data_IF_257236550863
#
_entry.id   IF_257236550863
#
_cell.length_a   1.000
_cell.length_b   1.000
_cell.length_c   1.000
_cell.angle_alpha   90.00
_cell.angle_beta   90.00
_cell.angle_gamma   90.00
#
_symmetry.space_group_name_H-M   'P 1'
#
loop_
_entity.id
_entity.type
_entity.pdbx_description
1 polymer ?
#
# COMPACT_ATOMS: atom_id res chain seq x y z
N UNK A 1 12.36 -12.20 111.57
CA UNK A 1 12.15 -12.22 113.11
C UNK A 1 11.27 -13.67 113.05
N UNK A 2 11.76 -14.81 113.41
CA UNK A 2 11.21 -15.99 113.65
C UNK A 2 9.89 -16.04 114.97
N UNK A 3 8.97 -15.72 114.64
CA UNK A 3 8.27 -15.63 115.95
C UNK A 3 7.36 -17.46 116.03
N UNK A 4 8.15 -17.64 117.24
CA UNK A 4 8.20 -18.80 117.85
C UNK A 4 6.69 -19.15 118.57
N UNK A 5 5.87 -19.47 118.05
CA UNK A 5 4.46 -19.31 118.87
C UNK A 5 4.51 -21.04 119.39
N UNK A 6 4.29 -20.32 121.03
CA UNK A 6 4.66 -22.20 121.85
C UNK A 6 3.21 -21.98 122.38
N UNK A 7 2.47 -22.98 121.83
CA UNK A 7 1.22 -23.60 122.42
C UNK A 7 0.87 -24.22 123.50
N UNK A 8 0.47 -23.94 124.45
CA UNK A 8 0.34 -24.74 125.89
C UNK A 8 -0.99 -25.63 125.57
N UNK A 9 -1.11 -26.62 125.87
CA UNK A 9 -2.89 -27.19 126.17
C UNK A 9 -2.50 -27.37 127.61
N UNK A 10 -3.90 -27.41 128.43
CA UNK A 10 -3.97 -27.91 129.93
C UNK A 10 -5.46 -29.19 129.53
N UNK A 11 -4.99 -30.18 129.72
CA UNK A 11 -6.02 -31.06 129.61
C UNK A 11 -4.78 -32.82 129.58
N UNK A 12 -5.79 -34.15 129.32
CA UNK A 12 -5.00 -34.94 129.23
C UNK A 12 -5.26 -35.38 127.86
N UNK A 13 -4.16 -35.21 127.13
CA UNK A 13 -3.70 -35.40 125.52
C UNK A 13 -4.51 -37.21 125.57
N UNK A 14 -5.71 -37.34 124.99
CA UNK A 14 -5.88 -38.69 124.49
C UNK A 14 -5.03 -38.61 122.95
N UNK A 15 -4.16 -39.46 123.42
CA UNK A 15 -2.98 -39.85 122.52
C UNK A 15 -3.73 -40.55 120.93
N UNK A 16 -4.81 -41.18 121.22
CA UNK A 16 -5.61 -42.33 120.26
C UNK A 16 -6.55 -41.19 119.29
N UNK A 17 -7.48 -40.28 120.27
CA UNK A 17 -7.83 -39.02 119.25
C UNK A 17 -6.91 -38.77 118.43
N UNK A 18 -6.24 -38.07 118.87
CA UNK A 18 -5.77 -37.26 118.16
C UNK A 18 -4.34 -38.05 116.86
N UNK A 19 -4.04 -39.18 117.08
CA UNK A 19 -3.19 -39.94 116.18
C UNK A 19 -4.23 -39.93 115.00
N UNK A 20 -5.46 -40.26 115.50
CA UNK A 20 -6.63 -40.75 114.31
C UNK A 20 -6.94 -39.48 113.94
N UNK A 21 -6.79 -38.32 114.31
CA UNK A 21 -7.43 -36.65 113.73
C UNK A 21 -6.02 -36.48 112.90
N UNK A 22 -4.88 -36.32 113.14
CA UNK A 22 -3.29 -36.61 112.64
C UNK A 22 -3.47 -37.56 111.31
N UNK A 23 -3.62 -38.66 111.33
CA UNK A 23 -3.60 -39.43 110.13
C UNK A 23 -4.60 -39.50 109.05
N UNK A 24 -5.93 -38.92 109.60
CA UNK A 24 -7.14 -38.10 108.85
C UNK A 24 -6.46 -37.01 107.94
N UNK A 25 -5.79 -36.01 109.00
CA UNK A 25 -5.92 -35.28 108.10
C UNK A 25 -4.32 -35.01 106.85
N UNK A 26 -3.24 -36.35 107.53
CA UNK A 26 -2.13 -36.63 106.33
C UNK A 26 -2.87 -37.39 105.23
N UNK A 27 -4.04 -37.82 105.23
CA UNK A 27 -4.46 -39.00 104.37
C UNK A 27 -4.85 -37.81 103.18
N UNK A 28 -5.85 -36.80 104.15
CA UNK A 28 -6.44 -35.90 102.84
C UNK A 28 -5.37 -35.08 102.27
N UNK A 29 -4.07 -34.25 102.84
CA UNK A 29 -3.37 -33.69 102.35
C UNK A 29 -2.62 -34.32 101.53
N UNK A 30 -2.41 -36.18 101.58
CA UNK A 30 -1.88 -37.24 100.40
C UNK A 30 -2.85 -36.83 99.14
N UNK A 31 -3.83 -36.70 99.35
CA UNK A 31 -5.57 -36.70 97.82
C UNK A 31 -5.06 -35.49 97.08
N UNK A 32 -4.46 -34.31 97.88
CA UNK A 32 -4.06 -33.32 97.53
C UNK A 32 -3.19 -32.77 96.73
N UNK A 33 -1.48 -33.57 97.17
CA UNK A 33 -0.12 -33.83 96.68
C UNK A 33 -0.11 -34.23 96.03
N UNK A 34 -0.91 -35.84 95.50
CA UNK A 34 -0.76 -36.56 94.72
C UNK A 34 -0.84 -36.06 93.08
N UNK A 35 0.13 -35.81 92.61
CA UNK A 35 -0.35 -35.62 91.24
C UNK A 35 -1.85 -36.72 90.22
N UNK A 36 -2.51 -35.43 90.38
CA UNK A 36 -3.56 -35.53 89.84
C UNK A 36 -3.32 -35.84 88.26
N UNK A 37 -3.24 -37.74 87.94
CA UNK A 37 -3.36 -38.17 86.25
C UNK A 37 -4.25 -37.16 85.62
N UNK A 38 -3.74 -36.61 84.62
CA UNK A 38 -4.50 -35.93 84.22
C UNK A 38 -4.53 -36.70 82.74
N UNK A 39 -5.99 -37.10 82.18
CA UNK A 39 -6.22 -37.87 81.49
C UNK A 39 -5.34 -37.06 80.31
N UNK A 40 -4.82 -36.51 80.05
CA UNK A 40 -3.85 -35.83 78.78
C UNK A 40 -3.03 -37.23 78.97
N UNK A 41 -3.04 -37.97 77.59
CA UNK A 41 -2.79 -39.03 77.35
C UNK A 41 -1.08 -39.18 76.96
N UNK A 42 -0.34 -40.06 77.13
CA UNK A 42 1.08 -40.04 77.16
C UNK A 42 1.85 -38.63 76.21
N UNK A 43 2.96 -38.32 76.51
CA UNK A 43 3.67 -37.35 75.79
C UNK A 43 3.48 -36.92 74.45
N UNK A 44 4.20 -39.18 74.40
CA UNK A 44 3.69 -39.52 73.12
C UNK A 44 2.89 -39.67 72.19
N UNK A 45 2.19 -40.05 72.53
CA UNK A 45 0.24 -39.54 72.17
C UNK A 45 0.12 -38.35 71.39
N UNK A 46 0.19 -37.44 72.62
CA UNK A 46 0.18 -35.69 71.97
C UNK A 46 0.86 -35.15 71.12
N UNK A 47 1.99 -35.96 71.43
CA UNK A 47 3.19 -35.12 70.00
C UNK A 47 2.76 -36.52 68.73
N UNK A 48 2.19 -37.59 68.83
CA UNK A 48 1.63 -38.46 67.03
C UNK A 48 1.06 -37.86 66.66
N UNK A 49 -0.32 -37.55 67.81
CA UNK A 49 -2.20 -36.82 66.89
C UNK A 49 -1.43 -35.23 66.50
N UNK A 50 -0.56 -34.53 67.33
CA UNK A 50 -0.17 -33.47 66.20
C UNK A 50 0.82 -33.41 65.15
N UNK A 51 1.48 -34.21 65.04
CA UNK A 51 2.48 -34.75 63.67
C UNK A 51 1.36 -35.19 62.89
N UNK A 52 0.48 -36.22 63.26
CA UNK A 52 -0.62 -36.58 62.74
C UNK A 52 -1.46 -35.36 62.00
N UNK A 53 -2.31 -34.67 62.43
CA UNK A 53 -3.01 -33.21 62.26
C UNK A 53 -1.79 -31.90 61.27
N UNK A 54 -0.91 -32.30 61.52
CA UNK A 54 -0.40 -31.37 60.56
C UNK A 54 0.52 -32.00 59.15
N UNK A 55 0.60 -33.50 59.18
CA UNK A 55 0.28 -33.89 57.98
C UNK A 55 -1.27 -34.06 57.50
N UNK A 56 -2.06 -33.74 58.06
CA UNK A 56 -3.52 -34.04 57.28
C UNK A 56 -3.49 -32.57 56.77
N UNK A 57 -3.31 -31.45 57.18
CA UNK A 57 -3.39 -30.11 56.60
C UNK A 57 -2.50 -29.99 55.59
N UNK A 58 -0.73 -30.12 55.93
CA UNK A 58 -0.08 -30.44 54.68
C UNK A 58 -0.79 -31.02 53.05
N UNK A 59 -0.95 -31.90 53.84
CA UNK A 59 -1.50 -32.58 52.50
C UNK A 59 -2.66 -32.35 52.01
N UNK A 60 -3.88 -31.22 52.70
CA UNK A 60 -4.92 -30.38 52.17
C UNK A 60 -4.19 -29.77 51.51
N UNK A 61 -3.28 -28.89 51.87
CA UNK A 61 -2.21 -27.57 51.13
C UNK A 61 -2.06 -28.18 49.83
N UNK A 62 -1.59 -29.22 50.12
CA UNK A 62 -0.61 -29.52 48.17
C UNK A 62 -1.54 -29.54 47.62
N UNK A 63 -2.65 -30.36 48.10
CA UNK A 63 -3.98 -30.43 47.34
C UNK A 63 -4.67 -29.00 46.60
N UNK A 64 -4.85 -28.07 47.26
CA UNK A 64 -5.15 -26.83 46.89
C UNK A 64 -4.30 -26.40 46.19
N UNK A 65 -2.66 -26.81 46.52
CA UNK A 65 -2.08 -25.69 45.19
C UNK A 65 -1.93 -26.89 43.92
N UNK A 66 -1.69 -27.71 44.27
CA UNK A 66 -2.13 -28.55 42.37
C UNK A 66 -3.48 -28.45 41.70
N UNK A 67 -4.47 -27.84 42.39
CA UNK A 67 -5.90 -27.40 42.15
C UNK A 67 -5.58 -26.04 41.01
N UNK A 68 -4.73 -24.70 42.32
CA UNK A 68 -4.45 -23.51 41.28
C UNK A 68 -3.82 -23.77 40.27
N UNK A 69 -2.63 -24.56 40.33
CA UNK A 69 -1.97 -24.48 39.07
C UNK A 69 -2.83 -24.98 37.82
N UNK A 70 -3.78 -25.98 38.16
CA UNK A 70 -4.56 -26.85 37.01
C UNK A 70 -5.57 -25.74 36.49
N UNK A 71 -6.09 -24.98 37.36
CA UNK A 71 -7.13 -23.84 37.08
C UNK A 71 -6.02 -22.72 36.33
N UNK A 72 -5.15 -22.19 36.58
CA UNK A 72 -4.21 -21.49 35.95
C UNK A 72 -3.78 -21.71 34.66
N UNK A 73 -3.43 -23.31 34.64
CA UNK A 73 -2.89 -23.47 33.28
C UNK A 73 -3.99 -23.81 32.37
N UNK A 74 -5.43 -24.09 32.97
CA UNK A 74 -6.44 -24.32 32.02
C UNK A 74 -7.07 -22.72 31.12
N UNK A 75 -6.99 -21.95 32.30
CA UNK A 75 -6.98 -20.31 31.73
C UNK A 75 -6.18 -19.76 30.84
N UNK A 76 -4.85 -20.14 31.00
CA UNK A 76 -3.80 -19.70 29.49
C UNK A 76 -4.19 -20.79 29.00
N UNK A 77 -4.34 -21.75 28.85
CA UNK A 77 -4.89 -22.87 27.19
C UNK A 77 -5.75 -21.77 26.71
N UNK A 78 -7.17 -21.63 27.45
CA UNK A 78 -8.31 -20.96 26.31
C UNK A 78 -7.85 -19.58 26.41
N UNK A 79 -7.20 -18.70 26.76
CA UNK A 79 -6.53 -17.07 26.20
C UNK A 79 -5.80 -17.84 24.83
N UNK A 80 -4.52 -19.00 25.23
CA UNK A 80 -4.39 -18.77 24.10
C UNK A 80 -4.89 -19.36 22.90
N UNK A 81 -5.74 -20.13 23.04
CA UNK A 81 -6.36 -20.24 21.95
C UNK A 81 -7.89 -19.26 21.21
N UNK A 82 -7.96 -18.62 22.16
CA UNK A 82 -8.98 -17.19 21.71
C UNK A 82 -7.69 -15.93 20.64
N UNK A 83 -6.63 -16.31 20.98
CA UNK A 83 -5.47 -15.33 19.98
C UNK A 83 -4.99 -15.73 19.19
N UNK A 84 -4.97 -17.23 19.10
CA UNK A 84 -4.54 -17.95 17.84
C UNK A 84 -6.05 -17.68 16.92
N UNK A 85 -6.97 -17.84 17.63
CA UNK A 85 -8.64 -17.88 17.17
C UNK A 85 -8.26 -16.11 16.09
N UNK A 86 -7.73 -15.47 16.63
CA UNK A 86 -8.03 -14.33 16.30
C UNK A 86 -7.01 -13.54 15.27
N UNK A 87 -5.68 -14.40 15.50
CA UNK A 87 -4.79 -14.14 14.76
C UNK A 87 -4.48 -14.67 13.40
N UNK A 88 -5.53 -15.97 13.52
CA UNK A 88 -6.05 -16.66 11.96
C UNK A 88 -7.20 -15.45 10.99
N UNK A 89 -8.01 -15.00 11.89
CA UNK A 89 -9.02 -14.02 11.61
C UNK A 89 -8.38 -12.93 10.68
N UNK A 90 -7.41 -12.31 11.73
CA UNK A 90 -6.49 -11.25 11.22
C UNK A 90 -5.58 -11.31 10.09
N UNK A 91 -4.92 -13.20 9.76
CA UNK A 91 -4.52 -12.79 8.91
C UNK A 91 -4.63 -13.34 7.21
N UNK A 92 -6.63 -13.78 7.56
CA UNK A 92 -7.50 -13.74 6.45
C UNK A 92 -7.68 -12.33 5.85
N UNK A 93 -7.34 -11.26 6.53
CA UNK A 93 -8.05 -9.69 6.05
C UNK A 93 -6.31 -9.13 5.38
N UNK A 94 -5.18 -9.80 6.17
CA UNK A 94 -4.21 -9.38 6.11
C UNK A 94 -3.50 -9.94 4.50
N UNK A 95 -3.40 -11.02 4.36
CA UNK A 95 -3.07 -11.53 3.07
C UNK A 95 -3.76 -10.95 2.27
N UNK A 96 -2.54 -10.37 1.15
CA UNK A 96 -3.19 -9.72 0.01
C UNK A 96 -3.96 -10.91 -1.01
N UNK A 97 -5.05 -10.97 -1.20
CA UNK A 97 -6.26 -11.57 -1.65
C UNK A 97 -5.48 -11.79 -3.14
N UNK A 98 -4.80 -12.95 -3.70
CA UNK A 98 -4.90 -12.68 -5.40
C UNK A 98 -5.59 -12.24 -5.87
N UNK A 99 -5.83 -10.86 -6.15
CA UNK A 99 -6.93 -10.32 -7.05
C UNK A 99 -6.99 -10.77 -8.26
N UNK A 100 -8.53 -11.22 -8.86
CA UNK A 100 -8.42 -11.64 -10.16
C UNK A 100 -8.14 -10.20 -11.33
N UNK A 101 -8.12 -9.00 -10.43
CA UNK A 101 -7.11 -7.90 -11.16
C UNK A 101 -5.77 -9.00 -11.49
N UNK A 102 -5.55 -8.78 -12.63
CA UNK A 102 -4.17 -9.41 -13.24
C UNK A 102 -3.23 -9.29 -13.13
N UNK A 103 -1.83 -9.28 -13.44
CA UNK A 103 -1.03 -8.96 -12.22
C UNK A 103 -0.76 -7.35 -12.40
N UNK A 104 -0.35 -6.40 -11.82
CA UNK A 104 0.05 -4.95 -11.72
C UNK A 104 0.75 -4.51 -12.85
N UNK A 105 1.89 -5.46 -13.11
CA UNK A 105 2.37 -5.68 -14.57
C UNK A 105 1.36 -5.91 -15.79
N UNK A 106 0.96 -6.24 -15.90
CA UNK A 106 -0.45 -6.81 -16.88
C UNK A 106 -1.54 -5.82 -17.16
N UNK A 107 -1.67 -4.90 -16.00
CA UNK A 107 -2.66 -3.87 -16.09
C UNK A 107 -1.96 -2.60 -16.43
N UNK A 108 -0.96 -2.43 -16.35
CA UNK A 108 -0.04 -0.93 -16.68
C UNK A 108 0.18 -1.83 -18.19
N UNK A 109 0.36 -3.21 -18.64
CA UNK A 109 1.20 -3.16 -19.69
C UNK A 109 -0.08 -2.94 -20.72
N UNK A 110 -1.36 -3.13 -20.73
CA UNK A 110 -2.72 -2.53 -21.03
C UNK A 110 -2.77 -1.63 -21.17
N UNK A 111 -2.60 -0.61 -20.23
CA UNK A 111 -2.70 0.56 -20.26
C UNK A 111 -1.81 1.76 -20.94
N UNK A 112 -0.37 1.31 -20.92
CA UNK A 112 0.84 1.77 -21.88
C UNK A 112 0.32 1.47 -23.07
N UNK A 113 -0.18 -0.06 -23.86
CA UNK A 113 -0.67 -0.07 -24.97
C UNK A 113 -1.64 1.10 -25.36
N UNK A 114 -2.42 1.24 -25.13
CA UNK A 114 -3.66 1.78 -25.28
C UNK A 114 -3.14 3.13 -25.09
N UNK A 115 -2.92 3.77 -24.50
CA UNK A 115 -2.41 5.20 -24.50
C UNK A 115 -1.33 5.53 -25.90
N UNK A 116 -0.55 3.99 -26.02
CA UNK A 116 0.28 4.41 -27.19
C UNK A 116 -0.61 4.54 -28.54
N UNK A 117 -1.62 3.87 -28.50
CA UNK A 117 -2.24 3.42 -29.89
C UNK A 117 -2.91 4.87 -30.19
N UNK A 118 -3.47 5.57 -29.17
CA UNK A 118 -4.36 6.80 -29.04
C UNK A 118 -3.36 8.19 -29.67
N UNK A 119 -2.01 7.98 -29.13
CA UNK A 119 -0.95 8.88 -29.45
C UNK A 119 -0.87 9.39 -30.30
N UNK A 120 -0.74 8.13 -31.16
CA UNK A 120 -0.41 7.28 -32.61
C UNK A 120 -2.01 8.09 -33.17
N UNK A 121 -2.64 7.74 -33.01
CA UNK A 121 -3.84 8.32 -33.55
C UNK A 121 -4.24 9.96 -34.15
N UNK A 122 -3.76 10.25 -32.59
CA UNK A 122 -3.56 11.53 -32.73
C UNK A 122 -2.77 12.57 -33.60
N UNK A 123 -1.13 11.50 -33.69
CA UNK A 123 0.28 11.43 -34.60
C UNK A 123 -0.86 11.89 -35.84
N UNK A 124 -1.73 10.81 -36.60
CA UNK A 124 -1.75 10.74 -37.98
C UNK A 124 -3.09 11.29 -38.25
N UNK A 125 -3.82 12.40 -37.54
CA UNK A 125 -4.75 13.51 -37.34
C UNK A 125 -3.70 14.45 -37.61
N UNK A 126 -3.03 14.93 -36.61
CA UNK A 126 -2.29 16.14 -36.81
C UNK A 126 -1.53 16.45 -38.43
N UNK A 127 -1.11 15.37 -38.71
CA UNK A 127 0.00 15.13 -40.19
C UNK A 127 -1.10 15.47 -40.64
N UNK A 128 -2.27 14.49 -41.20
CA UNK A 128 -3.22 14.60 -42.29
C UNK A 128 -3.77 16.58 -41.74
N UNK A 129 -4.17 16.70 -40.80
CA UNK A 129 -4.74 18.15 -40.86
C UNK A 129 -3.55 19.12 -41.08
N UNK A 130 -2.49 19.27 -41.17
CA UNK A 130 -1.50 19.98 -40.94
C UNK A 130 -0.92 20.19 -43.14
N UNK A 131 -1.07 18.56 -43.84
CA UNK A 131 -0.91 18.26 -44.86
C UNK A 131 -2.37 19.12 -45.46
N UNK A 132 -3.34 19.07 -44.89
CA UNK A 132 -4.61 19.34 -45.52
C UNK A 132 -4.26 21.29 -45.78
N UNK A 133 -4.13 21.57 -44.42
CA UNK A 133 -4.22 23.29 -44.10
C UNK A 133 -3.31 23.49 -45.45
N UNK A 134 -2.01 23.04 -45.68
CA UNK A 134 -0.86 22.89 -46.67
C UNK A 134 -1.28 23.41 -47.88
N UNK A 135 -2.70 22.45 -48.18
CA UNK A 135 -2.93 22.37 -49.57
C UNK A 135 -3.69 23.62 -49.68
N UNK A 136 -4.52 23.63 -48.45
CA UNK A 136 -5.53 25.15 -48.96
C UNK A 136 -5.19 26.07 -48.98
N UNK A 137 -4.25 26.37 -48.26
CA UNK A 137 -3.20 27.34 -48.68
C UNK A 137 -2.76 27.68 -50.07
N UNK A 138 -1.92 26.72 -50.32
CA UNK A 138 -1.29 26.74 -51.70
C UNK A 138 -2.69 26.94 -52.41
N UNK A 139 -3.69 25.92 -52.67
CA UNK A 139 -4.82 26.17 -53.69
C UNK A 139 -5.46 27.97 -53.51
N UNK A 140 -5.85 28.02 -52.60
CA UNK A 140 -5.89 29.60 -52.48
C UNK A 140 -5.31 30.53 -52.81
N UNK A 141 -3.71 30.65 -52.98
CA UNK A 141 -2.67 30.99 -53.38
C UNK A 141 -3.14 31.70 -55.11
N UNK A 142 -3.19 29.92 -55.46
CA UNK A 142 -3.23 29.65 -56.97
C UNK A 142 -4.54 30.17 -57.65
N UNK A 143 -5.52 30.25 -56.92
CA UNK A 143 -6.85 30.80 -57.41
C UNK A 143 -6.73 32.03 -57.57
N UNK A 144 -5.97 32.68 -56.38
CA UNK A 144 -5.79 34.41 -56.12
C UNK A 144 -5.05 35.15 -57.32
N UNK A 145 -3.83 34.03 -57.71
CA UNK A 145 -2.60 34.44 -58.95
C UNK A 145 -3.53 34.31 -60.14
N UNK A 146 -4.88 33.63 -60.39
CA UNK A 146 -5.88 33.78 -61.15
C UNK A 146 -6.74 34.82 -61.48
N UNK A 147 -6.70 35.91 -60.77
CA UNK A 147 -7.41 36.76 -60.34
C UNK A 147 -8.85 36.70 -59.77
N UNK A 148 -8.88 35.76 -58.71
CA UNK A 148 -9.83 35.21 -57.76
C UNK A 148 -10.18 35.87 -56.81
N UNK A 149 -11.28 36.55 -56.03
CA UNK A 149 -10.92 37.74 -54.83
C UNK A 149 -10.67 36.19 -53.53
N UNK A 150 -10.22 36.54 -52.85
CA UNK A 150 -9.76 36.36 -51.52
C UNK A 150 -10.85 35.18 -51.18
N UNK A 151 -12.04 35.48 -50.42
CA UNK A 151 -12.81 34.71 -50.00
C UNK A 151 -13.16 33.74 -50.56
N UNK A 152 -13.42 33.80 -52.07
CA UNK A 152 -14.19 32.54 -53.04
C UNK A 152 -12.94 31.91 -52.93
N UNK A 153 -11.66 32.28 -53.34
CA UNK A 153 -10.42 31.43 -53.40
C UNK A 153 -10.57 30.39 -52.32
N UNK A 154 -10.30 31.10 -51.15
CA UNK A 154 -10.69 30.25 -49.95
C UNK A 154 -11.73 29.23 -49.51
N UNK A 155 -13.09 29.42 -50.18
CA UNK A 155 -13.73 28.20 -50.13
C UNK A 155 -13.94 27.23 -51.52
N UNK A 156 -13.25 27.36 -52.62
CA UNK A 156 -13.07 26.85 -53.29
C UNK A 156 -11.74 25.78 -53.02
N UNK A 157 -10.91 26.52 -52.84
CA UNK A 157 -9.42 25.32 -52.27
C UNK A 157 -10.27 24.72 -51.11
N UNK A 158 -11.16 24.81 -49.93
CA UNK A 158 -11.76 24.03 -49.21
C UNK A 158 -12.59 22.91 -49.57
N UNK A 159 -13.46 23.74 -51.23
CA UNK A 159 -13.92 22.36 -51.88
C UNK A 159 -12.97 21.25 -52.03
N UNK A 160 -11.89 21.88 -52.95
CA UNK A 160 -10.94 20.98 -53.93
C UNK A 160 -10.31 19.89 -52.87
N UNK A 161 -10.44 20.61 -51.55
CA UNK A 161 -9.70 19.53 -50.54
C UNK A 161 -10.24 18.44 -50.41
N UNK A 162 -11.76 18.25 -50.17
CA UNK A 162 -12.16 17.38 -49.78
C UNK A 162 -13.27 16.43 -51.09
N UNK A 163 -12.10 16.64 -52.22
CA UNK A 163 -12.63 16.01 -53.47
C UNK A 163 -11.28 14.44 -53.05
N UNK A 164 -11.49 13.80 -54.33
CA UNK A 164 -11.15 12.67 -54.38
C UNK A 164 -10.15 13.10 -55.54
N UNK A 165 -8.71 12.09 -55.46
CA UNK A 165 -7.66 12.36 -56.45
C UNK A 165 -7.93 12.27 -57.56
N UNK A 166 -9.08 11.37 -57.97
CA UNK A 166 -9.64 11.49 -59.30
C UNK A 166 -10.14 12.73 -59.68
N UNK A 167 -10.95 13.32 -59.26
CA UNK A 167 -11.52 14.37 -59.75
C UNK A 167 -10.75 15.73 -59.46
N UNK A 168 -10.49 15.74 -58.33
CA UNK A 168 -9.02 16.25 -58.63
C UNK A 168 -8.11 16.80 -60.11
N UNK A 169 -7.88 15.26 -60.01
CA UNK A 169 -7.02 15.31 -61.91
C UNK A 169 -8.00 15.52 -62.97
N UNK A 170 -9.15 15.46 -62.67
CA UNK A 170 -10.00 15.83 -63.74
C UNK A 170 -10.56 17.69 -64.03
N UNK A 171 -10.31 17.86 -63.03
CA UNK A 171 -10.54 19.35 -62.69
C UNK A 171 -9.28 20.06 -63.46
N UNK A 172 -7.98 19.57 -62.72
CA UNK A 172 -6.88 19.95 -63.72
C UNK A 172 -6.54 19.50 -65.25
N UNK A 173 -7.19 18.84 -65.55
CA UNK A 173 -7.14 18.67 -67.22
C UNK A 173 -8.07 19.94 -67.52
N UNK A 174 -9.31 19.83 -67.06
CA UNK A 174 -10.02 20.88 -67.37
C UNK A 174 -9.75 21.92 -67.44
N UNK A 175 -8.85 22.63 -66.61
CA UNK A 175 -8.82 23.84 -66.50
C UNK A 175 -7.25 23.82 -67.49
N UNK A 176 -6.24 22.94 -67.86
CA UNK A 176 -5.52 23.06 -68.64
C UNK A 176 -5.97 22.93 -70.45
N UNK A 177 -7.23 22.08 -70.24
CA UNK A 177 -7.36 22.54 -71.52
C UNK A 177 -8.41 23.73 -72.31
N UNK A 178 -8.69 24.29 -70.76
CA UNK A 178 -9.53 25.68 -71.40
C UNK A 178 -7.88 26.61 -71.21
N UNK A 179 -6.83 26.55 -70.59
CA UNK A 179 -6.13 27.35 -70.69
C UNK A 179 -5.05 27.41 -72.20
N UNK A 180 -5.60 26.31 -73.06
CA UNK A 180 -4.69 25.80 -73.92
C UNK A 180 -5.76 26.22 -75.28
N UNK A 181 -6.76 26.42 -75.11
CA UNK A 181 -8.10 26.96 -75.90
C UNK A 181 -8.18 28.27 -75.68
N UNK A 182 -7.89 28.97 -74.60
CA UNK A 182 -7.90 30.36 -74.27
C UNK A 182 -6.65 30.92 -75.31
N UNK A 183 -5.02 30.29 -75.16
CA UNK A 183 -3.89 30.57 -75.68
C UNK A 183 -3.80 30.39 -77.05
N UNK A 184 -4.40 29.35 -77.56
CA UNK A 184 -4.77 29.27 -79.05
C UNK A 184 -5.28 30.15 -79.65
N UNK A 185 -6.67 30.50 -78.75
CA UNK A 185 -7.27 31.99 -79.48
C UNK A 185 -6.65 32.95 -79.03
N UNK A 186 -5.57 33.04 -78.57
CA UNK A 186 -5.07 34.26 -78.03
C UNK A 186 -3.88 34.84 -79.73
N UNK A 187 -3.00 33.22 -79.45
CA UNK A 187 -2.64 33.27 -80.98
C UNK A 187 -3.23 33.49 -82.26
N UNK A 188 -3.98 32.88 -82.52
CA UNK A 188 -5.08 32.59 -83.22
C UNK A 188 -5.52 34.54 -84.44
N UNK A 189 -6.29 34.96 -83.15
CA UNK A 189 -6.43 36.09 -83.11
C UNK A 189 -4.93 37.38 -83.26
N UNK A 190 -3.91 36.52 -82.55
CA UNK A 190 -2.66 37.62 -83.16
C UNK A 190 -1.89 37.53 -84.49
N UNK A 191 -2.45 36.15 -85.23
CA UNK A 191 -2.07 35.49 -86.77
C UNK A 191 -3.28 36.41 -88.17
N UNK A 192 -4.67 37.11 -87.22
CA UNK A 192 -5.20 37.40 -88.33
C UNK A 192 -5.28 38.77 -88.68
N UNK A 193 -4.32 39.50 -88.17
CA UNK A 193 -3.67 41.24 -88.38
C UNK A 193 -2.31 40.73 -88.78
N UNK A 194 -1.91 41.03 -90.17
CA UNK A 194 -0.80 40.75 -90.62
C UNK A 194 0.02 42.27 -90.12
N UNK A 195 0.72 41.80 -89.22
CA UNK A 195 1.98 42.52 -88.53
C UNK A 195 2.78 41.77 -88.32
N UNK A 196 4.23 41.55 -89.10
CA UNK A 196 5.25 40.88 -88.66
C UNK A 196 6.10 41.66 -87.70
N UNK A 197 5.64 41.52 -86.02
CA UNK A 197 6.57 41.83 -84.88
C UNK A 197 7.47 41.20 -84.91
N UNK A 198 8.80 41.45 -84.73
CA UNK A 198 10.21 40.49 -84.95
C UNK A 198 10.04 40.05 -83.43
N UNK A 199 10.07 38.82 -82.84
CA UNK A 199 10.12 38.33 -81.55
C UNK A 199 12.01 38.43 -81.41
N UNK A 200 12.04 39.60 -80.34
CA UNK A 200 13.33 39.25 -79.55
C UNK A 200 13.26 38.21 -78.87
N UNK A 201 13.43 36.81 -79.23
CA UNK A 201 13.63 35.81 -78.83
C UNK A 201 15.36 36.12 -78.03
N UNK A 202 15.46 36.85 -77.03
CA UNK A 202 16.47 36.78 -76.51
C UNK A 202 17.38 35.67 -75.33
N UNK A 203 17.53 35.23 -75.96
CA UNK A 203 18.14 33.68 -75.20
C UNK A 203 19.29 34.56 -73.86
N UNK A 204 18.25 33.70 -72.35
CA UNK A 204 18.84 33.80 -71.82
C UNK A 204 18.78 32.86 -71.01
N UNK A 205 19.58 31.93 -71.56
CA UNK A 205 19.97 30.75 -71.37
C UNK A 205 21.07 30.95 -71.28
N UNK A 206 21.61 30.68 -69.64
CA UNK A 206 22.95 30.74 -69.36
C UNK A 206 23.50 31.57 -68.08
N UNK A 207 23.35 31.48 -67.22
CA UNK A 207 23.67 31.64 -65.55
C UNK A 207 23.67 30.19 -65.06
N UNK A 208 24.93 29.37 -65.23
CA UNK A 208 25.32 28.14 -64.53
C UNK A 208 26.48 28.18 -65.27
N UNK A 209 27.04 28.63 -64.35
CA UNK A 209 28.88 28.40 -64.02
C UNK A 209 29.27 29.28 -63.94
N UNK A 210 30.37 28.96 -62.66
CA UNK A 210 31.12 29.50 -62.05
C UNK A 210 31.49 30.34 -60.89
N UNK A 211 31.09 30.01 -59.71
CA UNK A 211 31.65 30.38 -58.01
C UNK A 211 32.35 29.20 -57.34
N UNK A 212 33.56 29.24 -58.82
CA UNK A 212 34.23 27.73 -58.16
C UNK A 212 35.89 28.74 -57.92
N UNK A 213 36.81 28.99 -57.73
CA UNK A 213 38.04 29.61 -58.36
C UNK A 213 38.57 31.18 -58.93
N UNK A 214 38.20 31.85 -57.71
CA UNK A 214 39.03 32.99 -57.11
C UNK A 214 39.55 33.58 -55.98
N UNK A 215 40.87 32.91 -55.34
CA UNK A 215 42.39 33.46 -55.18
C UNK A 215 43.13 32.73 -54.66
N UNK A 216 43.85 32.91 -55.34
CA UNK A 216 45.33 33.46 -55.34
C UNK A 216 46.21 32.21 -54.13
N UNK A 217 47.04 31.65 -54.14
CA UNK A 217 48.41 32.04 -55.09
C UNK A 217 49.12 32.36 -54.15
N UNK A 218 50.37 31.71 -54.30
CA UNK A 218 51.80 32.15 -53.32
C UNK A 218 52.05 31.50 -51.84
N UNK A 219 52.39 30.79 -51.35
CA UNK A 219 54.01 30.81 -50.71
C UNK A 219 54.31 30.95 -49.26
N UNK A 220 55.08 29.87 -49.12
CA UNK A 220 56.31 30.00 -47.95
C UNK A 220 56.26 30.14 -46.70
N UNK A 221 56.88 28.91 -46.26
CA UNK A 221 57.70 28.93 -44.96
C UNK A 221 57.45 28.80 -43.85
N UNK A 222 57.56 27.38 -43.11
CA UNK A 222 58.04 27.05 -41.88
C UNK A 222 56.73 26.33 -40.78
#
# INVERSE_FOLDING_TARGET
MSDKFTIKFKGILDHAATKKAIEQDISKMEKYLKPKKSSLGSTKDIVKNNLSDKKKELNGQSKFESLRERVEKYRLTQTKKAIEQDISKMEKYLKPKKSSLGSTKDIVKNNLSDKKKELNRQSKFESLRERVEKYRLTQTKKLMKQGMGFEKARKEAFKRSLMSDRDKRCLEYKELAKGSKAKSKMLAASQGKGLVAKIAIGSALGNVIGNAISKVGGGFLD
#
